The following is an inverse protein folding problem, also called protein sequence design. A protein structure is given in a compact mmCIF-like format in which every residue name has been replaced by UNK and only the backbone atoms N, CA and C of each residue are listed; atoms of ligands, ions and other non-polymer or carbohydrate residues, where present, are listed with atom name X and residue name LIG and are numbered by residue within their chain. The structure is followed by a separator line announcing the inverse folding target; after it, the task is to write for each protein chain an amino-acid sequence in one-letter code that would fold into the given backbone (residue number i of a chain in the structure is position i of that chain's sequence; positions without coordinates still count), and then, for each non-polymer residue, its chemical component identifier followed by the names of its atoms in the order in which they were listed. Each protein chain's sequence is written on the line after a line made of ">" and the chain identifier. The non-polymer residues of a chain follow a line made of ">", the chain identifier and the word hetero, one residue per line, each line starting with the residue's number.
data_IF_360479147916
#
_entry.id   IF_360479147916
#
_cell.length_a   1.000
_cell.length_b   1.000
_cell.length_c   1.000
_cell.angle_alpha   90.00
_cell.angle_beta   90.00
_cell.angle_gamma   90.00
#
_symmetry.space_group_name_H-M   'P 1'
#
loop_
_entity.id
_entity.type
_entity.pdbx_description
1 polymer ?
#
# COMPACT_ATOMS: atom_id res chain seq x y z
N UNK A 1 8.42 -8.36 -14.18
CA UNK A 1 9.11 -7.16 -13.49
C UNK A 1 10.62 -7.67 -13.08
N UNK A 2 11.55 -7.28 -13.75
CA UNK A 2 13.17 -7.36 -12.55
C UNK A 2 13.22 -6.51 -11.12
N UNK A 3 13.50 -7.92 -10.20
CA UNK A 3 13.34 -7.40 -8.70
C UNK A 3 15.04 -7.64 -8.52
N UNK A 4 15.55 -7.07 -8.17
CA UNK A 4 16.93 -7.27 -8.04
C UNK A 4 17.62 -8.57 -6.41
N UNK A 5 17.00 -7.69 -5.54
CA UNK A 5 16.93 -8.13 -4.25
C UNK A 5 16.02 -9.69 -3.87
N UNK A 6 15.37 -9.92 -4.97
CA UNK A 6 14.18 -10.96 -4.72
C UNK A 6 15.06 -12.34 -4.79
N UNK A 7 14.81 -13.51 -4.28
CA UNK A 7 15.16 -14.58 -4.85
C UNK A 7 15.46 -15.43 -6.30
N UNK A 8 13.78 -15.15 -6.84
CA UNK A 8 13.49 -15.33 -7.55
C UNK A 8 13.59 -13.50 -8.41
N UNK A 9 14.56 -13.21 -8.93
CA UNK A 9 14.85 -12.15 -9.60
C UNK A 9 13.47 -11.45 -10.88
N UNK A 10 13.09 -12.30 -11.51
CA UNK A 10 12.21 -12.20 -12.81
C UNK A 10 10.72 -12.90 -11.90
N UNK A 11 9.60 -11.65 -12.18
CA UNK A 11 7.98 -12.27 -11.85
C UNK A 11 6.95 -11.27 -12.29
N UNK A 12 5.94 -12.12 -12.33
CA UNK A 12 5.18 -10.93 -11.32
C UNK A 12 4.73 -10.55 -10.26
N UNK A 13 4.78 -9.19 -9.99
CA UNK A 13 4.56 -8.16 -8.47
C UNK A 13 3.08 -8.46 -8.20
N UNK A 14 2.85 -8.56 -7.21
CA UNK A 14 1.52 -8.09 -6.34
C UNK A 14 1.74 -7.16 -5.38
N UNK A 15 0.90 -6.46 -5.11
CA UNK A 15 0.32 -5.57 -3.79
C UNK A 15 -0.67 -6.14 -3.01
N UNK A 16 -0.09 -6.38 -1.66
CA UNK A 16 -1.53 -7.17 -0.71
C UNK A 16 -1.44 -6.53 0.71
N UNK A 17 -2.29 -6.43 1.13
CA UNK A 17 -3.28 -6.08 2.21
C UNK A 17 -3.40 -7.18 3.41
N UNK A 18 -2.75 -7.64 4.54
CA UNK A 18 -2.53 -8.89 5.13
C UNK A 18 -2.90 -8.32 6.72
N UNK A 19 -3.28 -9.02 7.38
CA UNK A 19 -3.77 -9.19 8.80
C UNK A 19 -2.68 -9.25 9.50
N UNK A 20 -1.50 -8.87 9.93
CA UNK A 20 -0.54 -9.01 10.54
C UNK A 20 -1.02 -10.30 11.64
N UNK A 21 -1.61 -10.59 12.56
CA UNK A 21 -1.85 -11.83 13.50
C UNK A 21 -1.86 -12.86 12.93
N UNK A 22 -2.75 -13.16 11.84
CA UNK A 22 -3.29 -14.18 11.08
C UNK A 22 -2.65 -14.43 9.72
N UNK A 23 -1.88 -13.68 9.44
CA UNK A 23 -1.16 -13.50 7.71
C UNK A 23 -2.27 -13.64 6.37
N UNK A 24 -3.77 -13.37 7.37
CA UNK A 24 -5.03 -13.54 6.44
C UNK A 24 -4.81 -12.56 5.24
N UNK A 25 -4.71 -12.52 3.55
CA UNK A 25 -4.79 -11.48 2.70
C UNK A 25 -6.05 -11.00 2.46
N UNK A 26 -6.40 -10.27 2.86
CA UNK A 26 -7.89 -9.22 2.55
C UNK A 26 -8.26 -8.84 1.48
N UNK A 27 -7.02 -8.56 0.23
CA UNK A 27 -6.84 -7.92 -0.60
C UNK A 27 -5.63 -7.79 -1.20
N UNK A 28 -6.00 -8.05 -2.71
CA UNK A 28 -4.19 -8.27 -3.52
C UNK A 28 -4.51 -7.79 -4.69
N UNK A 29 -3.76 -7.51 -4.97
CA UNK A 29 -4.20 -6.09 -6.67
C UNK A 29 -2.40 -6.96 -7.51
N UNK A 30 -2.88 -6.83 -8.89
CA UNK A 30 -1.45 -7.20 -9.50
C UNK A 30 -0.85 -5.83 -9.85
N UNK A 31 0.60 -6.10 -10.37
CA UNK A 31 0.86 -4.99 -10.45
C UNK A 31 1.01 -5.44 -12.17
N UNK A 32 0.90 -4.76 -12.99
CA UNK A 32 0.68 -4.92 -14.15
C UNK A 32 1.54 -3.65 -15.17
N UNK A 33 2.48 -3.04 -14.26
CA UNK A 33 3.20 -2.13 -14.92
C UNK A 33 2.66 -0.99 -15.59
N UNK A 34 3.60 -0.19 -16.42
CA UNK A 34 3.30 1.35 -16.74
C UNK A 34 1.84 1.29 -17.84
N UNK A 35 1.10 1.38 -17.57
CA UNK A 35 -0.43 1.59 -18.43
C UNK A 35 -0.42 3.36 -19.23
N UNK A 36 -0.41 3.53 -20.12
CA UNK A 36 -0.88 4.80 -20.65
C UNK A 36 -2.01 5.39 -19.50
N UNK A 37 -1.15 6.29 -18.91
CA UNK A 37 -3.07 7.05 -18.47
C UNK A 37 -4.17 7.10 -18.02
N UNK A 38 -4.93 6.22 -17.79
CA UNK A 38 -6.32 6.41 -17.92
C UNK A 38 -6.53 7.56 -16.34
N UNK A 39 -6.96 8.59 -16.45
CA UNK A 39 -7.16 9.79 -15.98
C UNK A 39 -8.09 8.98 -14.40
N UNK A 40 -7.38 9.43 -13.34
CA UNK A 40 -7.80 9.41 -12.05
C UNK A 40 -9.06 8.41 -11.71
N UNK A 41 -8.28 7.23 -11.00
CA UNK A 41 -9.10 6.43 -10.22
C UNK A 41 -8.02 6.65 -9.04
N UNK A 42 -8.36 7.48 -8.01
CA UNK A 42 -8.41 7.40 -6.47
C UNK A 42 -9.06 6.59 -6.65
N UNK A 43 -8.66 4.66 -6.05
CA UNK A 43 -9.69 3.73 -5.90
C UNK A 43 -10.19 4.03 -4.46
N UNK A 44 -11.86 3.51 -4.71
CA UNK A 44 -12.39 4.54 -3.71
C UNK A 44 -12.50 3.79 -2.39
N UNK A 45 -11.96 4.17 -1.79
CA UNK A 45 -11.25 3.89 -0.22
C UNK A 45 -12.91 3.53 0.31
N UNK A 46 -13.26 2.63 0.56
CA UNK A 46 -14.63 1.90 1.52
C UNK A 46 -14.39 2.22 2.87
N UNK A 47 -15.25 3.45 3.07
CA UNK A 47 -15.47 4.04 4.45
C UNK A 47 -15.99 2.88 5.68
N UNK A 48 -16.40 2.00 5.34
CA UNK A 48 -16.98 1.05 6.25
C UNK A 48 -15.91 -0.05 7.30
N UNK A 49 -14.49 0.48 7.16
CA UNK A 49 -14.04 -0.18 8.36
C UNK A 49 -14.14 0.66 9.69
N UNK A 50 -14.98 -0.28 10.36
CA UNK A 50 -15.28 0.27 11.84
C UNK A 50 -14.40 -0.34 12.68
N UNK A 51 -14.14 0.20 13.67
CA UNK A 51 -12.91 0.19 14.69
C UNK A 51 -11.58 1.06 14.03
N UNK A 52 -10.76 2.13 14.46
CA UNK A 52 -9.76 2.40 14.65
C UNK A 52 -8.75 1.10 13.96
N UNK A 53 -8.32 1.58 12.50
CA UNK A 53 -7.58 0.56 11.97
C UNK A 53 -5.87 0.52 12.16
N UNK A 54 -4.90 0.10 12.53
CA UNK A 54 -3.33 0.35 12.25
C UNK A 54 -3.43 -0.51 11.07
N UNK A 55 -2.43 0.68 10.31
CA UNK A 55 -1.91 -0.04 9.00
C UNK A 55 -0.32 0.12 9.23
N UNK A 56 0.24 -1.18 9.08
CA UNK A 56 2.31 -1.19 9.19
C UNK A 56 2.81 -1.20 7.88
N UNK A 57 3.24 -0.06 7.36
CA UNK A 57 3.76 -0.06 5.58
C UNK A 57 5.15 0.21 5.57
N UNK A 58 5.56 -0.47 4.59
CA UNK A 58 7.24 -0.03 3.73
C UNK A 58 7.72 1.33 3.38
N UNK A 59 8.87 2.03 3.38
CA UNK A 59 8.88 3.35 2.92
C UNK A 59 8.39 3.49 1.30
N UNK A 60 8.10 2.67 0.59
CA UNK A 60 7.42 2.29 -0.91
C UNK A 60 6.39 3.36 -0.72
N UNK A 61 5.43 2.48 0.26
CA UNK A 61 4.26 3.32 0.48
C UNK A 61 3.30 4.48 1.16
N UNK A 62 5.14 5.10 1.96
CA UNK A 62 4.62 5.86 3.37
C UNK A 62 4.64 7.48 2.61
N UNK A 63 3.77 8.26 2.63
CA UNK A 63 3.34 9.68 1.51
C UNK A 63 2.80 10.16 3.13
N UNK A 64 3.10 11.48 2.97
CA UNK A 64 2.85 12.53 4.03
C UNK A 64 0.90 12.83 3.75
N UNK A 65 0.71 13.25 2.23
CA UNK A 65 -1.03 13.40 1.85
C UNK A 65 -1.80 12.33 2.17
N UNK A 66 -1.04 10.97 1.84
CA UNK A 66 -2.02 9.95 2.41
C UNK A 66 -2.02 9.49 3.98
N UNK A 67 -1.41 9.72 4.08
CA UNK A 67 -1.11 9.69 6.07
C UNK A 67 -2.08 10.31 6.29
N UNK A 68 -2.25 11.75 5.74
CA UNK A 68 -3.44 12.59 6.63
C UNK A 68 -4.70 12.19 6.36
N UNK A 69 -4.85 11.95 5.00
CA UNK A 69 -5.83 11.22 4.09
C UNK A 69 -6.08 10.13 5.03
N UNK A 70 -5.90 9.63 5.40
CA UNK A 70 -6.00 8.22 6.05
C UNK A 70 -6.56 8.24 7.55
N UNK A 71 -5.64 9.54 8.71
CA UNK A 71 -6.05 10.19 9.56
C UNK A 71 -7.64 10.60 9.91
N UNK A 72 -7.94 11.54 8.41
CA UNK A 72 -9.23 11.53 8.62
C UNK A 72 -10.07 10.37 8.48
N UNK A 73 -9.83 9.45 7.81
CA UNK A 73 -10.70 8.15 8.11
C UNK A 73 -10.42 6.91 8.95
N UNK A 74 -9.88 7.70 10.68
CA UNK A 74 -9.70 6.83 11.81
C UNK A 74 -8.75 5.84 11.06
N UNK A 75 -7.88 5.70 10.27
CA UNK A 75 -6.81 4.79 10.15
C UNK A 75 -5.56 5.64 10.53
N UNK A 76 -4.56 4.69 11.02
CA UNK A 76 -3.22 5.25 11.83
C UNK A 76 -2.42 4.07 10.99
N UNK A 77 -1.22 4.88 10.21
CA UNK A 77 -0.20 4.58 9.70
C UNK A 77 1.04 4.54 10.93
N UNK A 78 1.74 3.18 10.43
CA UNK A 78 3.01 2.98 11.28
C UNK A 78 4.27 2.73 9.83
N UNK A 79 4.62 3.28 9.70
CA UNK A 79 5.87 2.89 8.67
C UNK A 79 7.63 3.67 8.83
N UNK A 80 8.59 3.22 7.61
CA UNK A 80 9.70 3.90 7.44
C UNK A 80 9.07 5.19 6.36
N UNK A 81 10.33 5.79 6.37
CA UNK A 81 9.94 7.20 5.15
C UNK A 81 11.31 7.38 4.58
N UNK A 82 11.30 7.36 3.00
CA UNK A 82 12.45 7.45 2.76
C UNK A 82 13.38 8.66 2.72
N UNK A 83 14.61 9.05 3.23
CA UNK A 83 14.67 10.47 3.30
C UNK A 83 14.83 11.01 2.22
N UNK A 84 14.63 11.86 2.15
CA UNK A 84 14.65 12.91 1.02
C UNK A 84 13.09 13.08 -0.10
N UNK A 85 12.33 12.40 0.76
CA UNK A 85 10.66 12.51 0.64
C UNK A 85 9.94 13.44 1.50
N UNK A 86 10.62 13.71 2.31
CA UNK A 86 9.96 15.40 2.90
C UNK A 86 10.23 17.08 2.46
#
# INVERSE_FOLDING_TARGET
>A
MFMPDKSHRYGSKMFMTCDSKTAYCHRFDIYVGKMKAREDQADAFDHKTGAAAVITIDRFYSSIPLDIELLSMHVYVIGTIMTGRL
#
